data_IF_552834141034
#
_entry.id   IF_552834141034
#
_cell.length_a   1.000
_cell.length_b   1.000
_cell.length_c   1.000
_cell.angle_alpha   90.00
_cell.angle_beta   90.00
_cell.angle_gamma   90.00
#
_symmetry.space_group_name_H-M   'P 1'
#
loop_
_entity.id
_entity.type
_entity.pdbx_description
1 polymer ?
#
# COMPACT_ATOMS: atom_id res chain seq x y z
N UNK A 1 24.28 13.03 4.42
CA UNK A 1 23.27 11.67 4.14
C UNK A 1 22.82 12.43 2.76
N UNK A 2 22.44 11.67 1.25
CA UNK A 2 22.26 12.10 0.36
C UNK A 2 20.84 11.83 0.12
N UNK A 3 19.80 12.55 0.40
CA UNK A 3 18.52 11.86 0.20
C UNK A 3 18.38 12.10 -1.39
N UNK A 4 17.53 11.07 -1.98
CA UNK A 4 17.12 11.33 -2.97
C UNK A 4 15.73 11.28 -3.22
N UNK A 5 14.66 12.27 -3.32
CA UNK A 5 13.02 12.34 -3.13
C UNK A 5 12.85 12.62 -4.91
N UNK A 6 12.20 12.00 -5.38
CA UNK A 6 11.88 12.70 -7.31
C UNK A 6 10.65 11.92 -7.60
N UNK A 7 9.64 12.58 -8.42
CA UNK A 7 8.31 12.40 -8.38
C UNK A 7 7.14 12.28 -7.41
N UNK A 8 7.43 13.25 -6.46
CA UNK A 8 6.11 13.27 -5.09
C UNK A 8 5.77 14.42 -4.82
N UNK A 9 4.26 14.14 -4.71
CA UNK A 9 3.78 15.73 -4.28
C UNK A 9 3.65 15.36 -2.44
N UNK A 10 4.13 16.25 -1.67
CA UNK A 10 4.68 16.34 0.26
C UNK A 10 3.32 17.67 0.41
N UNK A 11 2.95 16.94 0.86
CA UNK A 11 1.59 17.88 1.81
C UNK A 11 2.52 18.64 2.93
N UNK A 12 1.79 19.32 3.54
CA UNK A 12 2.08 20.49 4.63
C UNK A 12 2.35 19.69 5.56
N UNK A 13 3.03 20.47 6.74
CA UNK A 13 3.87 20.30 8.19
C UNK A 13 4.68 18.43 7.67
N UNK A 14 4.69 18.16 7.11
CA UNK A 14 5.50 16.64 6.91
C UNK A 14 7.32 16.87 7.21
N UNK A 15 7.29 15.77 8.05
CA UNK A 15 9.14 15.69 8.62
C UNK A 15 9.59 14.62 7.92
N UNK A 16 10.52 14.69 6.95
CA UNK A 16 11.67 13.59 5.96
C UNK A 16 12.68 13.72 6.49
N UNK A 17 13.64 13.05 7.19
CA UNK A 17 15.12 12.86 6.83
C UNK A 17 15.22 12.01 7.26
N UNK A 18 16.48 11.65 6.82
CA UNK A 18 17.76 10.57 6.67
C UNK A 18 16.85 9.35 5.84
N UNK A 19 16.52 9.51 4.19
CA UNK A 19 16.18 9.19 3.35
C UNK A 19 17.17 8.08 2.36
N UNK A 20 17.45 7.09 1.90
CA UNK A 20 18.16 7.08 1.13
C UNK A 20 17.55 7.09 -0.80
N UNK A 21 16.90 6.73 -0.57
CA UNK A 21 15.89 6.52 -2.08
C UNK A 21 14.17 6.68 -1.80
N UNK A 22 13.48 7.94 -2.12
CA UNK A 22 12.41 7.88 -2.40
C UNK A 22 11.83 8.74 -3.56
N UNK A 23 11.15 7.52 -4.56
CA UNK A 23 11.08 7.99 -6.28
C UNK A 23 9.59 7.10 -6.47
N UNK A 24 9.14 8.04 -7.21
CA UNK A 24 8.21 6.88 -8.74
C UNK A 24 8.78 6.93 -9.56
N UNK A 25 8.90 5.81 -9.68
CA UNK A 25 9.17 5.23 -11.12
C UNK A 25 8.35 4.93 -12.44
N UNK A 26 7.89 5.23 -13.56
CA UNK A 26 7.23 5.45 -14.34
C UNK A 26 5.52 5.15 -13.86
N UNK A 27 4.55 4.89 -14.24
CA UNK A 27 3.15 4.84 -14.12
C UNK A 27 3.23 3.74 -12.86
N UNK A 28 3.02 4.18 -11.95
CA UNK A 28 2.42 3.60 -10.51
C UNK A 28 1.24 3.34 -10.41
N UNK A 29 0.69 1.82 -9.75
CA UNK A 29 -0.48 1.62 -9.31
C UNK A 29 -0.50 1.25 -7.80
N UNK A 30 0.77 1.57 -6.86
CA UNK A 30 0.81 1.94 -5.75
C UNK A 30 0.36 0.43 -4.91
N UNK A 31 0.47 -0.68 -5.52
CA UNK A 31 0.03 -1.92 -4.60
C UNK A 31 -1.55 -2.11 -4.87
N UNK A 32 -2.03 -1.54 -5.80
CA UNK A 32 -3.83 -1.40 -6.49
C UNK A 32 -3.50 -2.58 -7.81
N UNK A 33 -4.65 -3.73 -7.77
CA UNK A 33 -4.48 -4.50 -8.41
C UNK A 33 -3.15 -5.50 -8.32
N UNK A 34 -2.76 -5.66 -7.03
CA UNK A 34 -1.78 -7.02 -7.03
C UNK A 34 -2.75 -8.41 -6.43
N UNK A 35 -2.68 -9.42 -7.56
CA UNK A 35 -3.19 -10.61 -7.31
C UNK A 35 -2.58 -10.89 -5.73
N UNK A 36 -3.42 -11.72 -4.78
CA UNK A 36 -3.16 -12.41 -3.37
C UNK A 36 -3.86 -13.56 -3.41
N UNK A 37 -3.21 -14.82 -3.21
CA UNK A 37 -3.12 -16.35 -3.65
C UNK A 37 -3.60 -16.57 -1.36
N UNK A 38 -4.66 -15.83 -1.36
CA UNK A 38 -5.06 -16.46 0.22
C UNK A 38 -5.88 -17.91 -0.04
N UNK A 39 -4.98 -18.94 0.85
CA UNK A 39 -5.73 -20.28 0.98
C UNK A 39 -6.07 -20.89 -0.11
N UNK A 40 -5.11 -20.86 -1.03
CA UNK A 40 -5.19 -21.25 -2.77
C UNK A 40 -4.05 -22.06 -2.56
N UNK A 41 -3.69 -23.45 -2.68
CA UNK A 41 -2.63 -24.04 -2.92
C UNK A 41 -2.19 -24.32 -4.39
N UNK A 42 -3.48 -24.51 -5.03
CA UNK A 42 -3.66 -25.14 -6.53
C UNK A 42 -4.49 -24.32 -7.41
N UNK A 43 -4.40 -22.79 -6.96
CA UNK A 43 -4.66 -21.28 -8.04
C UNK A 43 -5.99 -21.54 -7.83
N UNK A 44 -6.56 -20.32 -8.79
CA UNK A 44 -8.26 -20.25 -9.01
C UNK A 44 -8.97 -19.18 -7.84
N UNK A 45 -8.27 -18.99 -6.89
CA UNK A 45 -9.04 -18.19 -5.70
C UNK A 45 -8.39 -16.41 -5.11
N UNK A 46 -7.69 -16.80 -6.34
CA UNK A 46 -6.58 -15.14 -6.29
C UNK A 46 -7.66 -13.83 -6.27
N UNK A 47 -7.06 -13.18 -5.15
CA UNK A 47 -8.03 -11.51 -4.81
C UNK A 47 -7.04 -10.72 -4.93
N UNK A 48 -7.89 -9.73 -6.45
CA UNK A 48 -6.56 -8.47 -6.43
C UNK A 48 -6.95 -7.71 -5.46
N UNK A 49 -6.27 -7.09 -4.74
CA UNK A 49 -6.01 -6.05 -3.24
C UNK A 49 -6.39 -4.52 -4.05
N UNK A 50 -7.33 -3.97 -3.29
CA UNK A 50 -6.98 -2.15 -3.67
C UNK A 50 -7.50 -1.63 -2.60
N UNK A 51 -7.02 -0.19 -2.38
CA UNK A 51 -7.70 0.14 -1.27
C UNK A 51 -8.89 0.40 -0.58
N UNK A 52 -9.82 0.24 -1.54
CA UNK A 52 -11.58 0.01 -0.88
C UNK A 52 -12.05 -1.26 -1.08
N UNK A 53 -10.60 -2.40 -0.59
CA UNK A 53 -10.64 -3.55 -0.28
C UNK A 53 -11.32 -4.06 1.22
N UNK A 54 -12.59 -4.63 1.28
CA UNK A 54 -13.04 -4.97 3.01
C UNK A 54 -13.15 -6.59 2.28
N UNK A 55 -13.08 -7.12 3.85
CA UNK A 55 -13.23 -8.87 4.01
C UNK A 55 -14.02 -9.07 3.54
N UNK A 56 -15.22 -8.93 3.58
CA UNK A 56 -16.76 -9.53 2.72
C UNK A 56 -16.33 -8.89 1.07
N UNK A 57 -15.65 -8.46 0.75
CA UNK A 57 -15.57 -7.81 -0.67
C UNK A 57 -14.43 -9.83 -1.10
N UNK A 58 -13.68 -9.44 -0.63
CA UNK A 58 -12.52 -10.85 -0.82
C UNK A 58 -13.09 -11.81 -0.43
N UNK A 59 -13.92 -12.07 0.43
CA UNK A 59 -14.95 -13.68 0.56
C UNK A 59 -15.48 -13.87 -0.48
N UNK A 60 -16.21 -13.03 -1.32
CA UNK A 60 -17.15 -13.03 -2.65
C UNK A 60 -16.12 -13.27 -3.81
N UNK A 61 -15.04 -12.56 -3.67
CA UNK A 61 -14.31 -12.92 -4.90
C UNK A 61 -13.51 -14.43 -4.45
N UNK A 62 -13.00 -14.68 -3.65
CA UNK A 62 -12.67 -15.69 -3.16
C UNK A 62 -13.69 -16.92 -3.43
N UNK A 63 -14.76 -16.83 -3.34
CA UNK A 63 -14.70 -17.84 -2.70
C UNK A 63 -16.92 -18.21 -3.62
N UNK A 64 -17.04 -17.13 -4.36
CA UNK A 64 -18.76 -17.15 -5.29
C UNK A 64 -17.84 -17.44 -6.72
N UNK A 65 -16.99 -17.92 -6.93
CA UNK A 65 -16.11 -18.65 -8.61
C UNK A 65 -17.41 -19.63 -9.40
N UNK A 66 -18.58 -19.81 -8.62
CA UNK A 66 -19.76 -20.44 -9.54
C UNK A 66 -20.60 -19.32 -9.68
N UNK A 67 -20.09 -18.25 -10.07
CA UNK A 67 -20.98 -17.26 -10.42
C UNK A 67 -19.59 -16.34 -11.16
N UNK A 68 -19.11 -16.67 -12.35
CA UNK A 68 -18.60 -16.05 -13.16
C UNK A 68 -18.78 -14.39 -13.75
N UNK A 69 -19.87 -14.35 -14.13
CA UNK A 69 -19.99 -13.10 -14.55
C UNK A 69 -19.86 -11.91 -13.36
N UNK A 70 -20.58 -12.37 -12.04
CA UNK A 70 -20.33 -11.44 -11.15
C UNK A 70 -18.76 -11.08 -10.35
N UNK A 71 -17.78 -12.63 -10.39
CA UNK A 71 -16.44 -12.08 -10.68
C UNK A 71 -15.72 -11.29 -11.55
N UNK A 72 -16.28 -11.43 -12.73
CA UNK A 72 -15.73 -10.56 -13.74
C UNK A 72 -15.67 -8.81 -13.82
N UNK A 73 -17.45 -8.67 -13.03
CA UNK A 73 -17.78 -7.23 -13.07
C UNK A 73 -17.08 -6.51 -11.30
N UNK A 74 -17.14 -7.52 -10.75
CA UNK A 74 -16.02 -7.25 -9.84
C UNK A 74 -14.22 -6.71 -9.93
N UNK A 75 -13.57 -7.70 -10.58
CA UNK A 75 -12.28 -7.13 -11.33
C UNK A 75 -12.38 -6.28 -12.26
N UNK A 76 -12.85 -5.80 -13.14
CA UNK A 76 -13.38 -4.87 -13.84
C UNK A 76 -13.58 -3.54 -13.04
N UNK A 77 -14.44 -3.48 -11.90
CA UNK A 77 -14.52 -2.28 -10.91
C UNK A 77 -13.15 -2.44 -10.11
N UNK A 78 -12.16 -2.99 -9.59
CA UNK A 78 -11.08 -2.77 -9.50
C UNK A 78 -10.21 -2.50 -10.22
N UNK A 79 -9.98 -3.03 -11.34
CA UNK A 79 -9.09 -2.66 -12.71
C UNK A 79 -9.40 -1.56 -13.12
N UNK A 80 -10.68 -0.39 -13.54
CA UNK A 80 -11.09 0.80 -13.65
C UNK A 80 -10.52 1.94 -12.22
N UNK A 81 -10.92 1.44 -10.77
CA UNK A 81 -10.30 1.78 -10.43
C UNK A 81 -8.97 2.12 -10.34
N UNK A 82 -7.84 0.91 -10.38
CA UNK A 82 -6.88 1.06 -10.69
C UNK A 82 -6.13 1.97 -11.27
N UNK A 83 -6.50 2.04 -12.77
CA UNK A 83 -6.23 3.10 -13.71
C UNK A 83 -6.47 4.62 -13.72
N UNK A 84 -7.66 4.26 -12.77
CA UNK A 84 -7.83 5.81 -12.02
C UNK A 84 -6.69 6.70 -11.42
N UNK A 85 -6.13 5.47 -10.45
CA UNK A 85 -5.44 6.40 -9.55
C UNK A 85 -3.96 5.91 -9.69
N UNK A 86 -3.36 5.00 -11.21
CA UNK A 86 -2.02 4.86 -11.55
C UNK A 86 -1.90 6.18 -11.83
N UNK A 87 -0.31 6.96 -10.99
CA UNK A 87 0.40 8.27 -11.43
C UNK A 87 1.72 7.63 -11.69
N UNK A 88 2.52 8.53 -12.22
CA UNK A 88 4.29 9.27 -12.39
C UNK A 88 4.31 9.79 -11.25
N UNK A 89 3.22 10.29 -10.43
CA UNK A 89 3.97 11.03 -9.30
C UNK A 89 3.13 10.59 -8.23
N UNK A 90 4.03 9.87 -6.86
CA UNK A 90 3.54 9.54 -5.69
C UNK A 90 2.63 11.08 -4.72
N UNK A 91 2.36 10.52 -3.98
CA UNK A 91 1.57 11.81 -2.59
C UNK A 91 2.21 10.82 -1.45
N UNK A 92 2.64 12.40 -0.59
CA UNK A 92 2.97 12.45 0.95
C UNK A 92 2.09 12.78 1.33
N UNK A 93 0.70 12.91 2.04
CA UNK A 93 0.06 13.46 2.48
C UNK A 93 0.13 14.88 4.03
N UNK A 94 -0.61 14.86 4.48
CA UNK A 94 -0.26 16.65 5.34
C UNK A 94 0.22 15.69 7.00
N UNK A 95 1.24 16.47 7.39
CA UNK A 95 1.52 15.84 8.76
C UNK A 95 2.14 14.19 8.92
N UNK A 96 3.29 14.49 7.26
CA UNK A 96 3.64 12.83 7.53
C UNK A 96 5.06 12.67 8.07
N UNK A 97 5.38 12.07 9.16
CA UNK A 97 6.63 11.84 9.38
C UNK A 97 7.85 10.57 9.15
N UNK A 98 8.65 10.78 8.28
CA UNK A 98 9.67 9.75 7.52
C UNK A 98 10.40 9.92 7.94
N UNK A 99 11.58 9.03 8.95
CA UNK A 99 12.72 9.17 9.62
C UNK A 99 13.64 7.68 9.46
N UNK A 100 15.01 8.27 9.17
CA UNK A 100 16.09 6.55 8.64
C UNK A 100 15.12 5.43 8.25
N UNK A 101 14.91 5.98 7.33
CA UNK A 101 14.39 5.02 5.99
C UNK A 101 15.25 4.60 4.89
N UNK A 102 15.34 3.53 4.38
CA UNK A 102 16.03 3.13 3.31
C UNK A 102 15.38 3.22 2.14
N UNK A 103 14.82 2.63 1.55
CA UNK A 103 14.15 2.57 0.12
C UNK A 103 12.45 2.74 0.26
N UNK A 104 11.78 3.75 -0.30
CA UNK A 104 10.21 3.86 -1.09
C UNK A 104 10.27 4.24 -2.03
N UNK A 105 9.61 3.12 -2.89
CA UNK A 105 9.64 3.26 -4.56
C UNK A 105 8.28 2.70 -5.07
N UNK A 106 7.71 3.74 -5.16
CA UNK A 106 6.16 3.59 -5.83
C UNK A 106 5.59 3.87 -4.55
N UNK A 107 4.92 4.52 -3.74
CA UNK A 107 4.23 4.11 -2.63
C UNK A 107 3.54 5.64 -2.35
N UNK A 108 2.56 5.19 -2.41
CA UNK A 108 1.33 6.63 -1.95
C UNK A 108 1.33 6.42 -0.17
N UNK A 109 1.55 7.72 0.53
CA UNK A 109 1.44 7.56 1.74
C UNK A 109 0.09 8.66 2.53
N UNK A 110 -0.64 8.32 2.71
CA UNK A 110 -1.43 9.17 3.59
C UNK A 110 -1.56 10.04 4.86
N UNK A 111 -2.08 10.35 4.96
CA UNK A 111 -2.22 12.23 6.35
C UNK A 111 -1.94 11.62 7.77
N UNK A 112 -0.84 11.55 8.34
CA UNK A 112 -0.69 11.76 9.68
C UNK A 112 0.34 9.74 9.56
N UNK A 113 0.20 9.65 8.52
CA UNK A 113 1.32 8.09 8.49
C UNK A 113 2.59 8.28 9.31
N UNK A 114 3.26 7.85 10.11
CA UNK A 114 4.78 7.84 10.60
C UNK A 114 5.48 6.53 10.14
N UNK A 115 6.46 6.87 9.54
CA UNK A 115 7.48 5.48 9.19
C UNK A 115 8.94 5.80 9.31
N UNK A 116 9.65 4.75 10.55
CA UNK A 116 10.54 5.01 10.96
C UNK A 116 11.61 3.34 10.83
N UNK A 117 12.84 4.03 10.32
CA UNK A 117 13.24 3.20 10.63
C UNK A 117 13.27 1.71 9.72
N UNK A 118 12.64 2.18 8.89
CA UNK A 118 12.22 0.91 7.81
C UNK A 118 13.05 0.54 6.82
N UNK A 119 13.44 -0.59 6.37
CA UNK A 119 14.18 -1.05 5.41
C UNK A 119 13.95 -0.31 4.26
N UNK A 120 12.84 -1.20 3.63
CA UNK A 120 12.32 -0.81 2.36
C UNK A 120 10.82 -0.98 2.10
N UNK A 121 10.19 -0.40 1.49
CA UNK A 121 8.83 -0.28 1.26
C UNK A 121 8.71 0.21 -0.60
N UNK A 122 8.20 -0.83 -1.48
CA UNK A 122 7.82 -0.58 -3.07
C UNK A 122 6.47 -0.99 -3.39
N UNK A 123 5.90 -0.80 -3.63
CA UNK A 123 4.87 -0.73 -4.53
C UNK A 123 3.68 -1.12 -3.81
N UNK A 124 2.94 -0.01 -3.35
CA UNK A 124 2.50 0.10 -2.23
C UNK A 124 1.82 1.45 -1.66
N UNK A 125 0.44 1.31 -1.24
CA UNK A 125 -0.27 2.21 -0.66
C UNK A 125 -0.33 2.41 1.41
N UNK A 126 -0.12 3.33 1.24
CA UNK A 126 -0.08 3.52 3.31
C UNK A 126 -2.04 4.36 3.39
N UNK A 127 -2.81 4.26 3.69
CA UNK A 127 -4.37 4.65 3.67
C UNK A 127 -4.32 5.14 5.27
N UNK A 128 -3.44 5.84 5.59
CA UNK A 128 -3.41 6.73 7.03
C UNK A 128 -3.97 7.31 6.87
N UNK A 129 -4.85 8.03 8.16
CA UNK A 129 -5.69 9.32 8.51
C UNK A 129 -5.16 9.76 9.93
N UNK A 130 -6.08 11.23 9.83
CA UNK A 130 -6.00 11.47 11.15
C UNK A 130 -6.35 11.04 12.73
N UNK A 131 -7.34 10.49 12.31
CA UNK A 131 -8.39 9.70 13.23
C UNK A 131 -7.48 7.90 13.71
N UNK A 132 -6.89 7.64 12.52
CA UNK A 132 -6.28 6.14 12.87
C UNK A 132 -5.07 6.42 11.83
N UNK A 133 -4.36 6.92 12.50
CA UNK A 133 -2.84 7.08 11.82
C UNK A 133 -1.77 5.55 11.79
N UNK A 134 -1.18 5.44 10.31
CA UNK A 134 -0.74 4.36 10.44
C UNK A 134 1.19 4.64 10.91
N UNK A 135 1.51 3.48 11.54
CA UNK A 135 2.55 3.49 11.93
C UNK A 135 3.44 2.21 11.32
N UNK A 136 4.66 2.15 10.72
CA UNK A 136 5.66 1.75 10.09
C UNK A 136 6.55 1.71 10.98
N UNK A 137 7.05 0.67 11.49
CA UNK A 137 8.58 0.79 12.05
C UNK A 137 9.63 0.23 11.69
N UNK A 138 10.81 -0.56 12.77
CA UNK A 138 12.36 -0.88 12.54
C UNK A 138 12.01 -1.79 11.95
N UNK A 139 13.42 -1.73 10.85
CA UNK A 139 13.34 -2.81 9.69
C UNK A 139 12.34 -3.49 8.88
N UNK A 140 11.25 -3.32 8.71
CA UNK A 140 10.00 -3.28 8.00
C UNK A 140 10.51 -3.37 6.64
N UNK A 141 10.44 -4.82 6.15
CA UNK A 141 10.32 -4.91 4.73
C UNK A 141 8.76 -5.22 3.82
N UNK A 142 8.22 -3.98 3.16
CA UNK A 142 6.71 -4.15 2.46
C UNK A 142 7.32 -4.27 1.15
N UNK A 143 6.39 -5.14 0.16
CA UNK A 143 6.06 -5.04 -1.58
C UNK A 143 4.98 -5.52 -1.95
N UNK A 144 4.54 -4.97 -2.77
CA UNK A 144 2.93 -5.19 -2.86
C UNK A 144 2.24 -5.10 -1.85
N UNK A 145 1.98 -4.23 -1.76
CA UNK A 145 1.12 -4.14 -0.15
C UNK A 145 -0.15 -2.81 -0.28
N UNK A 146 -0.95 -3.05 0.49
CA UNK A 146 -1.98 -2.23 1.22
C UNK A 146 -2.24 -1.89 2.54
N UNK A 147 -1.78 -1.40 3.08
CA UNK A 147 -2.31 -0.48 4.83
C UNK A 147 -3.14 0.20 5.04
N UNK A 148 -4.43 -0.49 5.85
CA UNK A 148 -5.53 0.43 6.29
C UNK A 148 -5.50 1.35 6.94
N UNK A 149 -5.60 1.71 7.63
CA UNK A 149 -5.86 3.39 8.66
C UNK A 149 -6.07 2.60 9.92
N UNK A 150 -5.32 2.94 11.11
CA UNK A 150 -4.76 2.36 12.66
C UNK A 150 -4.15 1.12 12.43
N UNK A 151 -3.56 0.73 11.48
CA UNK A 151 -2.66 -0.02 11.65
C UNK A 151 -1.28 -0.35 11.90
N UNK A 152 -0.95 -0.77 12.32
CA UNK A 152 0.91 -0.99 13.14
C UNK A 152 1.98 -2.10 12.96
N UNK A 153 2.88 -1.55 12.31
CA UNK A 153 3.63 -2.46 11.49
C UNK A 153 5.03 -2.29 11.51
N UNK A 154 5.83 -3.35 12.96
CA UNK A 154 7.18 -3.09 13.35
C UNK A 154 8.14 -4.25 13.45
N UNK A 155 9.48 -4.54 14.14
CA UNK A 155 9.84 -5.57 14.16
C UNK A 155 10.21 -6.60 13.08
N UNK A 156 10.86 -5.81 12.59
CA UNK A 156 11.80 -6.23 11.32
C UNK A 156 10.32 -7.51 10.64
N UNK A 157 8.91 -7.07 10.54
CA UNK A 157 8.07 -7.58 9.28
C UNK A 157 8.32 -7.79 7.96
N UNK A 158 8.24 -8.89 7.79
CA UNK A 158 8.17 -9.04 6.37
C UNK A 158 7.02 -9.20 5.41
N UNK A 159 6.26 -8.15 4.44
CA UNK A 159 5.10 -8.60 4.03
C UNK A 159 5.15 -8.26 2.72
N UNK A 160 4.99 -9.31 1.84
CA UNK A 160 4.92 -9.70 0.11
C UNK A 160 3.78 -9.79 -0.45
N UNK A 161 2.86 -9.12 -0.80
CA UNK A 161 1.71 -9.25 -1.25
C UNK A 161 0.48 -9.62 -0.57
N UNK A 162 0.29 -8.51 0.33
CA UNK A 162 -0.68 -8.69 1.79
C UNK A 162 -1.49 -7.37 1.74
N UNK A 163 -2.68 -7.72 2.36
CA UNK A 163 -3.35 -6.16 2.49
C UNK A 163 -3.73 -6.76 3.99
N UNK A 164 -3.60 -5.66 4.58
CA UNK A 164 -3.59 -5.20 6.04
C UNK A 164 -4.62 -4.59 6.53
N UNK A 165 -5.91 -5.48 6.95
CA UNK A 165 -6.94 -4.30 7.67
C UNK A 165 -6.76 -3.33 8.28
N UNK A 166 -7.65 -2.73 8.99
CA UNK A 166 -8.21 -1.67 9.65
C UNK A 166 -7.70 -1.82 10.68
N UNK A 167 -6.29 -1.15 11.75
CA UNK A 167 -5.97 -1.57 13.03
C UNK A 167 -5.40 -2.47 13.40
N UNK A 168 -5.01 -3.09 12.08
CA UNK A 168 -4.07 -4.30 12.84
C UNK A 168 -2.86 -4.02 13.11
#
# INVERSE_FOLDING_TARGET
VQNYIANYRIGDDCFIQNINVMLVEGKATFGNNVEVSVLNETGGREVPIYDGLSASLAYIIALYRHRPALIERLRDMITAYTEGIASTEGTVGDKVKIVNTGTIRNVKIGDYATIENSARLENGSVNSKREAPVFIGDSVIAQDFIVSSGAKIADAAKIIRCFIGQAC
#
